data_IF_388853798630
#
_entry.id   IF_388853798630
#
_cell.length_a   1.000
_cell.length_b   1.000
_cell.length_c   1.000
_cell.angle_alpha   90.00
_cell.angle_beta   90.00
_cell.angle_gamma   90.00
#
_symmetry.space_group_name_H-M   'P 1'
#
loop_
_entity.id
_entity.type
_entity.pdbx_description
1 polymer ?
#
# COMPACT_ATOMS: atom_id res chain seq x y z
N UNK A 1 8.01 -30.49 -23.43
CA UNK A 1 9.28 -29.84 -21.47
C UNK A 1 7.83 -30.40 -20.54
N UNK A 2 8.01 -31.25 -19.70
CA UNK A 2 7.40 -31.90 -18.87
C UNK A 2 7.69 -31.14 -17.72
N UNK A 3 6.50 -30.07 -17.83
CA UNK A 3 6.69 -29.18 -16.78
C UNK A 3 6.07 -30.25 -14.98
N UNK A 4 7.16 -30.25 -14.44
CA UNK A 4 7.34 -30.87 -12.96
C UNK A 4 6.01 -30.75 -12.33
N UNK A 5 5.57 -31.39 -12.21
CA UNK A 5 4.26 -31.47 -10.60
C UNK A 5 4.83 -31.57 -9.30
N UNK A 6 4.20 -31.25 -7.91
CA UNK A 6 4.41 -31.12 -7.25
C UNK A 6 3.29 -30.88 -6.08
N UNK A 7 3.24 -32.04 -4.91
CA UNK A 7 2.26 -32.56 -4.01
C UNK A 7 2.27 -30.95 -2.95
N UNK A 8 1.13 -30.44 -2.70
CA UNK A 8 1.26 -28.81 -1.57
C UNK A 8 1.09 -29.16 -0.80
N UNK A 9 2.02 -29.38 0.66
CA UNK A 9 1.91 -30.08 1.86
C UNK A 9 0.26 -29.61 2.55
N UNK A 10 -0.09 -28.76 2.00
CA UNK A 10 -1.55 -27.57 3.40
C UNK A 10 -2.67 -28.46 2.53
N UNK A 11 -2.79 -28.03 1.29
CA UNK A 11 -4.00 -28.72 0.64
C UNK A 11 -3.93 -30.35 -0.11
N UNK A 12 -2.90 -31.26 -0.26
CA UNK A 12 -2.72 -32.38 -0.04
C UNK A 12 -2.61 -32.29 -1.59
N UNK A 13 -3.04 -31.83 -2.37
CA UNK A 13 -2.87 -31.81 -4.28
C UNK A 13 -1.36 -31.84 -4.60
N UNK A 14 -1.85 -33.03 -5.93
CA UNK A 14 -0.72 -32.79 -7.08
C UNK A 14 -0.97 -31.30 -8.07
N UNK A 15 0.19 -30.78 -7.58
CA UNK A 15 -0.25 -29.35 -9.39
C UNK A 15 0.89 -29.16 -9.77
N UNK A 16 0.96 -28.74 -10.95
CA UNK A 16 2.12 -28.22 -12.19
C UNK A 16 2.94 -27.04 -11.04
N UNK A 17 4.40 -27.37 -11.45
CA UNK A 17 5.06 -26.22 -10.91
C UNK A 17 5.06 -24.67 -10.96
N UNK A 18 4.22 -24.56 -12.07
CA UNK A 18 3.76 -23.10 -12.24
C UNK A 18 3.13 -21.94 -11.12
N UNK A 19 2.26 -23.93 -10.59
CA UNK A 19 1.12 -23.19 -9.47
C UNK A 19 1.78 -22.84 -7.98
N UNK A 20 3.19 -22.64 -7.84
CA UNK A 20 3.89 -22.10 -6.94
C UNK A 20 4.73 -21.52 -7.44
N UNK A 21 4.56 -20.35 -5.73
CA UNK A 21 5.71 -19.24 -5.89
C UNK A 21 6.87 -19.85 -6.34
N UNK A 22 7.77 -19.05 -7.06
CA UNK A 22 9.21 -19.34 -7.27
C UNK A 22 10.04 -18.97 -6.19
N UNK A 23 10.72 -20.02 -6.20
CA UNK A 23 11.91 -20.07 -5.07
C UNK A 23 13.15 -20.43 -5.34
N UNK A 24 13.91 -19.87 -5.91
CA UNK A 24 15.48 -20.25 -6.46
C UNK A 24 16.33 -20.57 -5.03
N UNK A 25 16.19 -21.30 -3.88
CA UNK A 25 17.01 -21.81 -2.58
C UNK A 25 16.31 -23.07 -3.14
N UNK A 26 15.27 -23.30 -3.63
CA UNK A 26 14.85 -25.26 -3.61
C UNK A 26 15.32 -25.37 -4.82
N UNK A 27 15.53 -26.72 -5.03
CA UNK A 27 16.12 -27.31 -6.33
C UNK A 27 15.13 -27.78 -7.20
N UNK A 28 13.80 -27.66 -6.90
CA UNK A 28 12.84 -27.72 -7.70
C UNK A 28 12.11 -26.04 -8.00
N UNK A 29 13.19 -25.51 -7.58
CA UNK A 29 12.28 -23.68 -7.97
C UNK A 29 11.24 -23.30 -7.86
N UNK A 30 10.56 -24.18 -6.69
CA UNK A 30 9.33 -23.77 -6.68
C UNK A 30 8.67 -23.75 -4.93
N UNK A 31 8.23 -22.75 -4.39
CA UNK A 31 7.89 -22.67 -3.07
C UNK A 31 7.27 -23.83 -2.60
N UNK A 32 7.23 -24.01 -1.14
CA UNK A 32 7.06 -24.87 -0.10
C UNK A 32 5.31 -25.16 -0.70
N UNK A 33 4.22 -24.14 -0.47
CA UNK A 33 3.07 -24.24 -0.81
C UNK A 33 2.33 -23.68 -1.94
N UNK A 34 1.50 -24.08 -2.85
CA UNK A 34 0.45 -23.77 -3.67
C UNK A 34 0.39 -22.01 -3.63
N UNK A 35 0.48 -21.28 -4.65
CA UNK A 35 -0.02 -19.79 -4.47
C UNK A 35 -1.27 -19.66 -3.53
N UNK A 36 -2.59 -20.01 -3.77
CA UNK A 36 -3.94 -20.25 -2.67
C UNK A 36 -3.15 -20.19 -1.76
N UNK A 37 -2.39 -21.29 -1.01
CA UNK A 37 -2.21 -21.57 0.18
C UNK A 37 -1.22 -20.98 0.38
N UNK A 38 -0.27 -20.27 -0.03
CA UNK A 38 1.13 -19.32 0.23
C UNK A 38 0.67 -18.06 0.69
N UNK A 39 -0.38 -17.35 -0.26
CA UNK A 39 -1.27 -16.21 -0.03
C UNK A 39 -1.92 -15.95 1.28
N UNK A 40 -2.62 -17.29 1.43
CA UNK A 40 -3.53 -17.29 2.41
C UNK A 40 -2.47 -17.16 4.24
N UNK A 41 -1.63 -18.12 4.20
CA UNK A 41 -0.58 -18.40 4.95
C UNK A 41 0.11 -16.55 5.79
N UNK A 42 0.51 -15.61 4.28
CA UNK A 42 0.69 -14.36 4.27
C UNK A 42 -0.17 -14.08 5.05
N UNK A 43 -1.22 -13.57 4.40
CA UNK A 43 -2.51 -13.22 5.31
C UNK A 43 -2.66 -12.97 6.63
N UNK A 44 -2.86 -14.50 7.12
CA UNK A 44 -2.91 -15.02 8.24
C UNK A 44 -1.91 -14.56 9.15
N UNK A 45 -0.38 -14.46 8.68
CA UNK A 45 1.01 -14.16 9.42
C UNK A 45 0.68 -12.79 9.93
N UNK A 46 0.59 -11.87 8.60
CA UNK A 46 0.41 -10.23 8.82
C UNK A 46 -1.00 -10.36 9.72
N UNK A 47 -1.85 -11.04 9.65
CA UNK A 47 -2.94 -10.37 10.47
C UNK A 47 -2.60 -10.49 12.06
N UNK A 48 -2.06 -11.82 12.38
CA UNK A 48 -1.10 -12.32 13.59
C UNK A 48 -0.42 -11.47 14.34
N UNK A 49 0.73 -11.15 13.40
CA UNK A 49 1.88 -10.40 13.99
C UNK A 49 1.77 -8.67 13.53
N UNK A 50 1.11 -8.29 13.01
CA UNK A 50 0.52 -6.81 12.36
C UNK A 50 -0.29 -6.43 12.42
N UNK A 51 -1.38 -6.78 12.70
CA UNK A 51 -3.10 -6.59 12.67
C UNK A 51 -3.58 -6.18 11.37
N UNK A 52 -2.49 -6.96 10.28
CA UNK A 52 -3.48 -6.90 9.26
C UNK A 52 -2.41 -6.59 8.22
N UNK A 53 -2.77 -6.77 6.96
CA UNK A 53 -1.76 -6.37 5.65
C UNK A 53 -1.82 -4.54 5.88
N UNK A 54 -2.91 -3.98 5.34
CA UNK A 54 -3.00 -2.70 5.68
C UNK A 54 -2.06 -2.29 6.91
N UNK A 55 -2.18 -2.45 7.85
CA UNK A 55 -1.44 -2.42 8.93
C UNK A 55 0.17 -2.04 8.68
N UNK A 56 0.12 -3.80 8.19
CA UNK A 56 1.91 -3.88 7.96
C UNK A 56 2.42 -3.13 6.60
N UNK A 57 1.55 -2.71 5.61
CA UNK A 57 1.98 -1.41 4.78
C UNK A 57 2.22 -0.19 5.16
N UNK A 58 1.06 0.12 5.82
CA UNK A 58 1.15 2.10 6.30
C UNK A 58 2.29 2.10 7.38
N UNK A 59 2.52 0.56 8.49
CA UNK A 59 3.29 0.60 9.19
C UNK A 59 5.29 0.80 8.74
N UNK A 60 5.39 -0.02 7.33
CA UNK A 60 6.30 0.08 6.70
C UNK A 60 6.51 1.15 6.09
N UNK A 61 5.69 1.77 5.41
CA UNK A 61 5.53 2.79 4.33
C UNK A 61 6.18 4.08 5.20
N UNK A 62 4.81 4.40 6.31
CA UNK A 62 4.83 5.45 6.59
C UNK A 62 4.89 5.75 8.01
N UNK A 63 5.32 4.90 8.49
CA UNK A 63 6.13 4.19 10.31
C UNK A 63 4.29 4.55 10.98
N UNK A 64 3.27 4.68 10.90
CA UNK A 64 2.00 4.55 11.28
C UNK A 64 1.41 4.04 10.71
N UNK A 65 0.12 3.09 11.92
CA UNK A 65 -0.79 2.04 11.97
C UNK A 65 -2.19 2.75 10.78
N UNK A 66 -2.76 1.34 10.92
CA UNK A 66 -4.27 1.31 10.17
C UNK A 66 -4.38 2.51 11.46
N UNK A 67 -4.77 2.53 12.48
CA UNK A 67 -5.84 2.82 13.91
C UNK A 67 -5.11 4.54 14.09
N UNK A 68 -4.04 4.82 12.96
CA UNK A 68 -3.67 6.33 13.02
C UNK A 68 -4.09 7.20 12.19
N UNK A 69 -3.88 6.04 10.91
CA UNK A 69 -4.22 6.62 9.43
C UNK A 69 -6.62 6.85 9.85
N UNK A 70 -6.78 5.82 10.65
CA UNK A 70 -8.56 6.23 10.45
C UNK A 70 -8.40 7.19 11.83
N UNK A 71 -8.14 7.58 12.72
CA UNK A 71 -7.64 8.21 14.03
C UNK A 71 -7.85 9.64 12.94
N UNK A 72 -6.50 10.02 12.33
CA UNK A 72 -6.85 11.11 11.32
C UNK A 72 -7.40 11.43 10.61
N UNK A 73 -8.34 10.52 9.45
CA UNK A 73 -9.15 10.06 8.93
C UNK A 73 -10.59 11.06 9.69
N UNK A 74 -10.95 10.67 10.94
CA UNK A 74 -12.23 10.91 11.69
C UNK A 74 -12.16 12.34 12.26
N UNK A 75 -10.63 12.82 12.53
CA UNK A 75 -10.57 14.06 13.06
C UNK A 75 -10.69 14.93 11.74
N UNK A 76 -10.54 14.59 10.81
CA UNK A 76 -10.60 15.65 9.33
C UNK A 76 -12.64 15.76 8.85
N UNK A 77 -13.17 14.24 9.52
CA UNK A 77 -14.45 14.84 9.70
C UNK A 77 -14.62 13.71 7.91
N UNK A 78 -13.73 12.67 7.94
CA UNK A 78 -13.99 12.14 6.91
C UNK A 78 -13.65 12.69 5.25
N UNK A 79 -12.98 13.77 5.35
CA UNK A 79 -12.75 14.50 4.35
C UNK A 79 -11.54 14.86 4.17
N UNK A 80 -11.01 14.51 2.84
CA UNK A 80 -9.73 15.41 2.14
C UNK A 80 -9.32 16.59 2.85
N UNK A 81 -8.22 16.83 3.85
CA UNK A 81 -7.18 17.49 4.51
C UNK A 81 -7.22 18.95 3.46
N UNK A 82 -7.23 18.95 2.54
CA UNK A 82 -6.83 20.05 1.71
C UNK A 82 -8.23 20.66 0.87
N UNK A 83 -8.62 19.90 -0.35
CA UNK A 83 -10.08 20.45 -0.82
C UNK A 83 -10.74 20.26 0.42
N UNK A 84 -11.11 19.70 1.19
CA UNK A 84 -12.33 19.71 1.96
C UNK A 84 -13.81 18.81 1.72
N UNK A 85 -14.14 18.48 0.46
CA UNK A 85 -15.35 18.42 -0.20
C UNK A 85 -15.11 16.78 -1.04
N UNK A 86 -14.15 16.21 -1.27
CA UNK A 86 -13.88 14.46 -1.87
C UNK A 86 -13.10 13.88 -0.31
N UNK A 87 -13.66 12.68 -0.43
CA UNK A 87 -13.58 11.72 0.70
C UNK A 87 -11.91 11.71 1.28
N UNK A 88 -11.36 11.20 2.31
CA UNK A 88 -9.78 11.31 2.43
C UNK A 88 -9.22 9.75 2.48
N UNK A 89 -8.36 9.50 1.43
CA UNK A 89 -8.00 7.80 0.76
C UNK A 89 -6.60 7.73 0.78
N UNK A 90 -5.90 8.90 0.79
CA UNK A 90 -4.38 9.02 0.25
C UNK A 90 -3.42 9.34 1.78
N UNK A 91 -2.63 8.95 2.31
CA UNK A 91 -1.72 9.06 3.21
C UNK A 91 -0.53 10.03 2.44
N UNK A 92 -0.57 11.56 2.74
CA UNK A 92 0.58 12.46 2.53
C UNK A 92 1.19 12.81 3.61
N UNK A 93 2.46 12.69 2.53
CA UNK A 93 3.71 12.59 3.79
C UNK A 93 4.82 13.98 2.85
N UNK A 94 5.78 14.08 3.97
CA UNK A 94 7.35 15.44 3.26
C UNK A 94 8.04 14.34 2.63
N UNK A 95 8.16 14.39 1.45
CA UNK A 95 9.32 13.71 0.69
C UNK A 95 10.52 13.44 1.26
N UNK A 96 11.02 14.46 2.28
CA UNK A 96 12.35 15.23 2.86
C UNK A 96 12.02 13.88 4.19
N UNK A 97 11.22 14.54 4.82
CA UNK A 97 11.65 14.13 6.29
C UNK A 97 10.60 12.73 6.40
N UNK A 98 9.85 12.18 5.71
CA UNK A 98 8.93 11.33 5.86
C UNK A 98 7.46 11.35 6.41
N UNK A 99 7.55 12.71 7.40
CA UNK A 99 6.09 12.75 8.05
C UNK A 99 5.38 12.86 7.49
N UNK A 100 4.50 11.79 8.24
CA UNK A 100 2.94 12.25 7.45
C UNK A 100 2.43 13.53 8.18
N UNK A 101 1.56 14.05 7.04
CA UNK A 101 1.10 15.72 7.11
C UNK A 101 -0.48 15.85 7.05
N UNK A 102 -1.22 14.68 6.80
CA UNK A 102 -2.46 14.30 6.31
C UNK A 102 -2.90 13.25 5.99
N UNK A 103 -4.32 13.18 5.61
CA UNK A 103 -4.94 12.70 4.39
C UNK A 103 -5.73 12.82 3.55
N UNK A 104 -5.41 13.24 2.60
CA UNK A 104 -5.63 13.40 1.03
C UNK A 104 -7.03 12.88 0.07
N UNK A 105 -7.59 12.85 -0.59
CA UNK A 105 -8.28 12.54 -1.71
C UNK A 105 -6.72 12.32 -2.70
N UNK A 106 -7.54 11.32 -3.66
CA UNK A 106 -6.14 11.28 -4.62
C UNK A 106 -6.30 12.52 -5.81
N UNK A 107 -6.99 12.95 -5.97
CA UNK A 107 -6.76 14.20 -6.59
C UNK A 107 -5.90 15.45 -6.15
N UNK A 108 -6.47 15.71 -4.95
CA UNK A 108 -5.17 16.42 -4.12
C UNK A 108 -3.76 15.95 -3.99
N UNK A 109 -3.72 14.70 -3.49
CA UNK A 109 -2.69 14.31 -3.31
C UNK A 109 -1.62 14.24 -4.61
N UNK A 110 -2.03 13.78 -5.85
CA UNK A 110 -1.48 13.57 -7.13
C UNK A 110 -1.41 15.46 -7.68
N UNK A 111 -1.64 16.09 -7.04
CA UNK A 111 -1.79 17.69 -8.03
C UNK A 111 -0.42 18.15 -6.85
N UNK A 112 -0.49 18.52 -5.58
CA UNK A 112 0.54 18.42 -4.75
C UNK A 112 2.21 17.88 -5.58
N UNK A 113 1.91 16.62 -6.00
CA UNK A 113 3.16 15.86 -6.38
C UNK A 113 3.38 16.35 -7.97
N UNK A 114 2.22 16.67 -8.57
CA UNK A 114 2.50 17.08 -9.89
C UNK A 114 3.33 18.72 -9.66
N UNK A 115 2.93 19.68 -8.67
CA UNK A 115 3.91 20.78 -8.22
C UNK A 115 4.99 20.16 -8.01
N UNK A 116 5.70 18.83 -7.26
CA UNK A 116 6.65 18.75 -6.52
C UNK A 116 7.01 19.44 -4.97
N UNK A 117 5.87 19.26 -4.37
CA UNK A 117 5.53 19.85 -3.12
C UNK A 117 5.81 20.69 -2.71
N UNK A 118 6.00 22.03 -4.01
CA UNK A 118 7.24 23.64 -4.26
C UNK A 118 6.10 24.40 -3.69
N UNK A 119 5.94 24.89 -2.04
CA UNK A 119 5.09 26.04 -2.04
C UNK A 119 4.76 27.43 -2.79
N UNK A 120 6.31 27.15 -3.76
CA UNK A 120 6.71 28.61 -4.62
C UNK A 120 5.62 28.38 -6.18
N UNK A 121 5.77 26.92 -6.74
CA UNK A 121 5.25 26.85 -7.67
C UNK A 121 3.66 27.35 -7.36
N UNK A 122 3.23 26.21 -6.23
CA UNK A 122 2.28 26.20 -6.03
C UNK A 122 1.28 28.12 -5.82
N UNK A 123 1.94 29.11 -5.57
CA UNK A 123 1.35 30.34 -5.21
C UNK A 123 1.22 30.78 -6.37
N UNK A 124 2.86 30.36 -7.31
CA UNK A 124 2.41 30.68 -8.78
C UNK A 124 1.26 30.19 -9.84
N UNK A 125 0.63 29.17 -9.08
CA UNK A 125 -0.19 28.42 -10.14
C UNK A 125 -1.56 29.34 -9.28
N UNK A 126 -1.47 30.08 -8.00
CA UNK A 126 -2.56 30.74 -7.84
C UNK A 126 -3.20 32.03 -8.38
N UNK A 127 -1.65 32.90 -8.44
CA UNK A 127 -1.45 34.12 -9.52
C UNK A 127 -1.97 33.97 -10.90
N UNK A 128 -1.87 32.47 -11.20
CA UNK A 128 -2.16 32.44 -12.77
C UNK A 128 -3.56 32.28 -12.86
N UNK A 129 -3.93 31.25 -11.82
CA UNK A 129 -5.31 31.39 -11.94
C UNK A 129 -6.36 32.76 -11.77
N UNK A 130 -5.76 33.54 -10.88
CA UNK A 130 -6.56 35.05 -10.74
C UNK A 130 -5.99 35.86 -11.50
N UNK A 131 -5.26 35.81 -12.70
CA UNK A 131 -4.78 36.56 -13.85
C UNK A 131 -5.51 36.61 -15.21
N UNK A 132 -6.41 35.29 -14.83
CA UNK A 132 -6.90 34.97 -16.16
C UNK A 132 -8.57 35.81 -16.96
#
# INVERSE_FOLDING_TARGET
MTQGSKHCPDCGELKPLGDFPRNRSRGDGGGEYCKPRHNKRGRENKQRLHGGSRHYHLKGRYGIGAADVDAMIATQGGLCALCRTRPATQVDHDHETGAVRGILCLLCNAGLGAFGDDPKIIASAIEYLESA
#
